data_IF_093851682550
#
_entry.id   IF_093851682550
#
_cell.length_a   1.000
_cell.length_b   1.000
_cell.length_c   1.000
_cell.angle_alpha   90.00
_cell.angle_beta   90.00
_cell.angle_gamma   90.00
#
_symmetry.space_group_name_H-M   'P 1'
#
loop_
_entity.id
_entity.type
_entity.pdbx_description
1 polymer ?
#
# COMPACT_ATOMS: atom_id res chain seq x y z
N UNK A 1 30.98 44.15 24.67
CA UNK A 1 29.79 44.04 23.94
C UNK A 1 30.16 42.44 23.41
N UNK A 2 29.22 41.54 23.73
CA UNK A 2 29.26 40.05 23.41
C UNK A 2 27.83 40.15 22.60
N UNK A 3 27.98 40.39 21.18
CA UNK A 3 26.83 39.94 20.15
C UNK A 3 26.69 38.59 20.04
N UNK A 4 25.29 38.50 21.35
CA UNK A 4 24.76 36.69 21.01
C UNK A 4 24.25 36.63 19.21
N UNK A 5 24.75 35.76 18.71
CA UNK A 5 24.08 35.05 17.41
C UNK A 5 22.73 34.66 17.68
N UNK A 6 22.16 34.90 16.62
CA UNK A 6 20.49 34.61 16.61
C UNK A 6 20.07 33.18 16.81
N UNK A 7 19.53 32.83 18.09
CA UNK A 7 18.78 31.03 17.97
C UNK A 7 18.00 30.28 16.85
N UNK A 8 17.85 31.61 16.10
CA UNK A 8 17.42 31.05 14.48
C UNK A 8 18.52 29.55 14.20
N UNK A 9 19.21 30.61 13.68
CA UNK A 9 20.06 29.20 12.85
C UNK A 9 20.03 27.91 13.52
N UNK A 10 20.22 27.62 14.29
CA UNK A 10 20.31 26.29 15.17
C UNK A 10 19.26 25.19 14.50
N UNK A 11 18.35 26.09 14.84
CA UNK A 11 16.86 25.31 14.31
C UNK A 11 16.30 25.02 13.19
N UNK A 12 16.76 25.84 12.29
CA UNK A 12 17.53 25.55 10.60
C UNK A 12 18.24 24.40 10.43
N UNK A 13 19.79 24.44 10.91
CA UNK A 13 20.23 23.15 11.46
C UNK A 13 20.08 21.68 10.81
N UNK A 14 19.28 21.94 12.26
CA UNK A 14 18.55 20.42 13.10
C UNK A 14 17.72 19.93 12.52
N UNK A 15 16.56 20.85 11.43
CA UNK A 15 15.96 20.50 10.49
C UNK A 15 16.36 20.07 9.31
N UNK A 16 17.69 20.35 8.72
CA UNK A 16 18.18 20.53 7.57
C UNK A 16 19.14 18.86 7.60
N UNK A 17 19.72 18.74 8.77
CA UNK A 17 20.10 17.28 9.36
C UNK A 17 19.37 16.54 9.18
N UNK A 18 17.98 16.43 9.83
CA UNK A 18 16.95 15.27 9.65
C UNK A 18 16.43 15.00 9.08
N UNK A 19 15.93 15.94 8.04
CA UNK A 19 15.85 16.28 6.42
C UNK A 19 16.77 14.91 5.37
N UNK A 20 18.18 15.62 5.60
CA UNK A 20 19.17 14.66 4.98
C UNK A 20 18.97 13.07 5.50
N UNK A 21 18.91 12.56 6.95
CA UNK A 21 18.65 11.31 7.85
C UNK A 21 17.41 11.00 7.07
N UNK A 22 16.86 11.66 7.03
CA UNK A 22 15.24 10.92 6.59
C UNK A 22 15.32 10.56 4.78
N UNK A 23 15.97 10.99 3.71
CA UNK A 23 16.41 11.11 2.45
C UNK A 23 17.72 9.26 2.69
N UNK A 24 18.47 9.72 3.78
CA UNK A 24 19.52 8.57 3.36
C UNK A 24 18.25 7.27 3.86
N UNK A 25 17.59 6.75 4.73
CA UNK A 25 16.96 5.97 5.21
C UNK A 25 15.67 5.30 3.95
N UNK A 26 15.42 6.43 3.38
CA UNK A 26 14.32 6.61 2.40
C UNK A 26 15.08 5.74 1.33
N UNK A 27 15.90 5.92 1.10
CA UNK A 27 17.03 5.55 -0.28
C UNK A 27 17.78 3.88 -0.15
N UNK A 28 18.28 3.90 1.21
CA UNK A 28 18.65 2.50 1.53
C UNK A 28 17.30 1.48 1.34
N UNK A 29 16.33 1.97 1.93
CA UNK A 29 15.18 1.21 2.31
C UNK A 29 14.69 0.46 0.55
N UNK A 30 14.28 1.63 -0.42
CA UNK A 30 14.41 1.65 -1.70
C UNK A 30 15.43 0.60 -2.26
N UNK A 31 16.46 0.44 -2.26
CA UNK A 31 17.28 0.13 -2.59
C UNK A 31 17.64 -1.25 -2.12
N UNK A 32 17.34 -1.70 -0.94
CA UNK A 32 17.10 -2.93 -0.41
C UNK A 32 16.21 -3.40 -0.87
N UNK A 33 14.78 -2.79 -0.58
CA UNK A 33 13.86 -3.51 -1.47
C UNK A 33 14.02 -4.10 -3.08
N UNK A 34 14.33 -2.94 -3.78
CA UNK A 34 14.75 -2.95 -5.30
C UNK A 34 15.66 -4.50 -5.44
N UNK A 35 16.46 -4.47 -4.86
CA UNK A 35 17.54 -5.74 -4.80
C UNK A 35 17.63 -7.00 -3.80
N UNK A 36 16.10 -7.12 -3.41
CA UNK A 36 15.78 -8.10 -2.26
C UNK A 36 16.62 -8.16 -1.29
N UNK A 37 17.67 -7.74 -0.47
CA UNK A 37 18.10 -7.59 0.04
C UNK A 37 17.64 -7.35 1.33
N UNK A 38 18.06 -7.67 2.50
CA UNK A 38 17.35 -7.11 3.87
C UNK A 38 18.28 -6.69 4.82
N UNK A 39 17.46 -5.93 5.46
CA UNK A 39 18.16 -5.01 6.65
C UNK A 39 18.93 -5.13 7.36
N UNK A 40 19.11 -6.56 7.77
CA UNK A 40 20.06 -7.58 8.86
C UNK A 40 21.46 -8.04 7.82
N UNK A 41 20.97 -8.27 6.57
CA UNK A 41 22.25 -8.42 5.58
C UNK A 41 23.33 -7.05 5.87
N UNK A 42 22.85 -5.93 5.40
CA UNK A 42 23.02 -4.69 5.71
C UNK A 42 23.73 -4.72 6.90
N UNK A 43 22.76 -4.60 7.78
CA UNK A 43 23.85 -4.74 9.62
C UNK A 43 24.96 -5.45 9.57
N UNK A 44 24.99 -6.46 9.33
CA UNK A 44 25.98 -7.45 8.94
C UNK A 44 27.01 -6.82 8.29
N UNK A 45 26.85 -6.28 6.78
CA UNK A 45 27.52 -5.81 6.30
C UNK A 45 28.40 -4.48 6.74
N UNK A 46 27.45 -3.32 7.44
CA UNK A 46 28.17 -2.31 8.38
C UNK A 46 29.03 -2.49 9.69
N UNK A 47 28.98 -3.56 10.20
CA UNK A 47 29.62 -4.76 11.38
C UNK A 47 28.72 -3.61 12.83
N UNK A 48 27.32 -3.69 12.38
CA UNK A 48 26.31 -2.72 13.55
C UNK A 48 25.37 -3.82 13.77
N UNK A 49 25.29 -3.81 14.89
CA UNK A 49 23.94 -4.39 15.75
C UNK A 49 22.65 -4.09 14.85
N UNK A 50 21.32 -5.36 14.45
CA UNK A 50 20.19 -4.90 14.15
C UNK A 50 19.25 -3.77 14.73
N UNK A 51 19.69 -3.03 16.18
CA UNK A 51 18.72 -2.98 16.74
C UNK A 51 19.36 -1.01 16.31
N UNK A 52 20.79 -1.23 16.27
CA UNK A 52 21.10 0.14 15.89
C UNK A 52 20.99 0.28 14.38
N UNK A 53 21.00 -0.56 13.80
CA UNK A 53 20.26 0.01 12.07
C UNK A 53 19.32 -0.18 12.32
N UNK A 54 17.85 -0.53 12.88
CA UNK A 54 17.10 -0.09 12.73
C UNK A 54 16.11 1.21 13.20
N UNK A 55 17.24 1.99 14.80
CA UNK A 55 17.33 2.81 14.66
C UNK A 55 17.80 4.48 13.73
N UNK A 56 18.91 3.73 12.88
CA UNK A 56 19.22 4.44 11.27
C UNK A 56 18.24 4.45 10.90
N UNK A 57 17.44 3.59 10.39
CA UNK A 57 16.24 3.50 9.14
C UNK A 57 15.72 4.14 10.00
N UNK A 58 15.06 4.67 11.44
CA UNK A 58 14.20 5.80 12.12
C UNK A 58 14.34 6.89 12.43
N UNK A 59 15.47 7.05 11.61
CA UNK A 59 16.55 8.62 12.05
C UNK A 59 16.97 8.96 13.63
N UNK A 60 16.90 7.24 14.43
CA UNK A 60 17.07 7.77 16.04
C UNK A 60 18.81 8.23 15.84
N UNK A 61 19.29 7.61 14.96
CA UNK A 61 20.79 7.68 15.19
C UNK A 61 21.10 7.81 13.81
N UNK A 62 22.12 9.07 13.53
CA UNK A 62 22.63 9.49 12.52
C UNK A 62 23.32 8.67 11.88
N UNK A 63 23.36 9.10 10.33
CA UNK A 63 24.71 8.33 9.51
C UNK A 63 25.54 8.40 9.54
N UNK A 64 26.52 7.59 10.05
CA UNK A 64 27.98 8.37 9.42
C UNK A 64 28.61 8.28 7.99
N UNK A 65 29.61 8.93 7.74
CA UNK A 65 30.25 9.18 6.40
C UNK A 65 30.31 7.64 5.95
N UNK A 66 30.97 6.69 6.96
CA UNK A 66 31.52 5.55 7.14
C UNK A 66 30.51 3.90 6.60
N UNK A 67 29.16 4.76 7.61
CA UNK A 67 27.68 3.78 7.25
C UNK A 67 27.48 3.96 5.70
N UNK A 68 27.59 5.12 5.26
CA UNK A 68 26.99 5.91 3.85
C UNK A 68 27.76 5.29 2.65
N UNK A 69 28.81 5.19 2.83
CA UNK A 69 30.23 4.69 2.20
C UNK A 69 29.64 2.85 2.01
N UNK A 70 29.86 2.48 2.58
CA UNK A 70 29.71 1.36 2.81
C UNK A 70 28.68 0.67 2.62
N UNK A 71 26.89 1.50 2.56
CA UNK A 71 25.63 1.25 2.56
C UNK A 71 26.03 1.73 1.01
N UNK A 72 26.55 2.45 -0.01
CA UNK A 72 26.98 2.57 -1.40
C UNK A 72 27.14 1.29 -1.79
N UNK A 73 28.38 0.87 -1.36
CA UNK A 73 29.20 -0.15 -1.95
C UNK A 73 28.50 -1.21 -1.84
N UNK A 74 27.61 -1.80 -0.63
CA UNK A 74 26.58 -2.66 -0.40
C UNK A 74 25.51 -3.13 -1.07
N UNK A 75 24.71 -1.62 -1.70
CA UNK A 75 23.76 -1.66 -3.03
C UNK A 75 24.24 -1.36 -4.08
N UNK A 76 25.50 -1.07 -4.28
CA UNK A 76 26.17 -0.90 -5.66
C UNK A 76 25.31 0.70 -6.51
N UNK A 77 25.63 1.35 -5.66
CA UNK A 77 25.17 3.47 -5.46
C UNK A 77 26.29 3.55 -5.34
N UNK A 78 26.29 4.98 -5.29
CA UNK A 78 27.14 6.04 -4.71
C UNK A 78 26.90 6.45 -3.40
N UNK A 79 27.34 7.11 -2.65
CA UNK A 79 27.22 8.17 -1.18
C UNK A 79 26.16 8.91 -1.36
N UNK A 80 26.97 9.66 -2.69
CA UNK A 80 26.20 10.96 -3.39
C UNK A 80 23.88 10.28 -3.56
N UNK A 81 24.35 9.55 -4.16
CA UNK A 81 23.21 9.30 -4.81
C UNK A 81 22.08 8.71 -3.43
N UNK A 82 22.68 7.64 -2.56
CA UNK A 82 21.70 7.69 -1.20
C UNK A 82 21.28 8.98 -0.45
N UNK A 83 22.08 10.35 -0.69
CA UNK A 83 21.83 11.75 -0.06
C UNK A 83 21.05 12.33 -1.23
N UNK A 84 20.87 11.85 -2.41
CA UNK A 84 19.94 13.02 -2.98
C UNK A 84 18.29 12.75 -3.30
N UNK A 85 17.64 13.55 -2.46
CA UNK A 85 16.45 13.80 -2.52
C UNK A 85 15.61 14.25 -3.67
N UNK A 86 16.10 13.82 -5.27
CA UNK A 86 15.39 13.93 -5.99
C UNK A 86 14.04 13.46 -5.85
N UNK A 87 13.87 12.11 -5.70
CA UNK A 87 12.99 10.81 -5.89
C UNK A 87 11.76 11.45 -4.81
N UNK A 88 12.25 11.67 -3.87
CA UNK A 88 11.52 12.43 -2.52
C UNK A 88 11.01 13.77 -2.97
N UNK A 89 11.82 14.74 -3.34
CA UNK A 89 11.00 15.95 -3.55
C UNK A 89 9.85 15.82 -5.13
N UNK A 90 10.54 14.91 -5.77
CA UNK A 90 9.42 14.47 -6.87
C UNK A 90 7.86 14.00 -6.52
N UNK A 91 8.33 13.30 -5.93
CA UNK A 91 7.01 12.80 -4.96
C UNK A 91 6.39 13.84 -3.99
N UNK A 92 7.34 14.74 -3.48
CA UNK A 92 6.32 15.71 -2.74
C UNK A 92 5.53 17.06 -3.41
N UNK A 93 6.27 17.17 -4.84
CA UNK A 93 5.86 17.93 -5.30
C UNK A 93 4.98 17.83 -6.60
N UNK A 94 4.37 16.72 -7.10
CA UNK A 94 3.93 16.20 -8.34
C UNK A 94 4.83 15.96 -9.07
N UNK A 95 4.88 14.92 -9.66
CA UNK A 95 5.40 13.70 -10.97
C UNK A 95 5.43 15.17 -11.79
N UNK A 96 6.34 15.45 -12.46
CA UNK A 96 6.64 15.66 -13.57
C UNK A 96 7.64 15.22 -14.60
N UNK A 97 6.92 14.74 -15.45
CA UNK A 97 7.80 13.28 -16.52
C UNK A 97 8.89 13.56 -16.92
N UNK A 98 9.73 14.55 -16.93
CA UNK A 98 10.98 14.84 -17.65
C UNK A 98 12.17 14.61 -16.61
N UNK A 99 12.29 13.77 -15.76
CA UNK A 99 13.39 13.68 -14.57
C UNK A 99 13.02 12.24 -14.14
N UNK A 100 14.01 11.14 -15.09
CA UNK A 100 14.53 10.07 -14.51
C UNK A 100 15.64 9.82 -14.18
N UNK A 101 15.56 9.59 -12.76
CA UNK A 101 16.78 9.40 -11.64
C UNK A 101 18.08 9.00 -12.28
N UNK A 102 18.95 9.45 -12.84
CA UNK A 102 20.14 9.21 -13.23
C UNK A 102 21.08 7.91 -13.46
N UNK A 103 20.66 7.43 -11.75
CA UNK A 103 21.21 5.95 -11.62
C UNK A 103 19.87 4.91 -11.53
N UNK A 104 18.85 4.74 -12.19
CA UNK A 104 18.27 4.02 -12.14
C UNK A 104 18.57 3.28 -13.49
N UNK A 105 19.86 3.61 -14.32
CA UNK A 105 20.08 2.31 -15.24
C UNK A 105 20.72 1.63 -14.45
N UNK A 106 19.66 0.65 -14.66
CA UNK A 106 20.58 -1.09 -13.81
C UNK A 106 21.85 -1.04 -14.75
N UNK A 107 23.02 -1.46 -14.26
CA UNK A 107 23.91 -1.92 -14.56
C UNK A 107 23.64 -3.41 -15.16
N UNK A 108 22.65 -3.73 -15.13
CA UNK A 108 21.91 -5.22 -15.30
C UNK A 108 22.27 -5.66 -16.75
N UNK A 109 23.32 -6.60 -17.22
CA UNK A 109 23.41 -7.13 -18.83
C UNK A 109 22.60 -8.19 -18.33
N UNK A 110 22.07 -8.34 -19.19
CA UNK A 110 21.19 -9.88 -19.13
C UNK A 110 21.72 -11.05 -19.67
N UNK A 111 23.08 -11.00 -20.08
CA UNK A 111 23.84 -11.41 -21.21
C UNK A 111 25.32 -12.05 -20.50
N UNK A 112 25.54 -12.11 -19.30
CA UNK A 112 26.45 -11.65 -18.39
C UNK A 112 26.34 -13.64 -17.59
N UNK A 113 27.07 -14.53 -18.04
CA UNK A 113 27.28 -16.05 -17.59
C UNK A 113 27.27 -16.52 -16.24
N UNK A 114 26.27 -16.72 -15.84
CA UNK A 114 26.50 -17.09 -14.22
C UNK A 114 27.44 -18.04 -13.75
N UNK A 115 28.57 -17.83 -13.89
CA UNK A 115 29.62 -18.63 -12.67
C UNK A 115 29.43 -18.71 -10.67
N UNK A 116 29.46 -19.65 -10.73
CA UNK A 116 29.10 -19.75 -9.14
C UNK A 116 27.70 -20.66 -8.16
N UNK A 117 27.74 -21.53 -8.41
CA UNK A 117 27.38 -22.68 -8.21
C UNK A 117 27.66 -22.98 -6.04
N UNK A 118 26.64 -22.44 -5.24
CA UNK A 118 26.90 -23.04 -3.98
C UNK A 118 25.69 -23.64 -3.44
N UNK A 119 25.56 -25.45 -3.54
CA UNK A 119 24.84 -25.91 -2.66
C UNK A 119 24.56 -25.56 -1.49
N UNK A 120 23.48 -26.02 -0.73
CA UNK A 120 23.83 -26.48 0.87
C UNK A 120 22.51 -26.03 1.24
N UNK A 121 21.19 -26.68 1.60
CA UNK A 121 20.36 -27.30 2.10
C UNK A 121 19.93 -26.30 3.61
N UNK A 122 19.03 -25.94 3.59
CA UNK A 122 17.90 -25.85 4.91
C UNK A 122 16.50 -26.13 4.69
N UNK A 123 16.23 -27.47 4.83
CA UNK A 123 14.75 -28.30 5.02
C UNK A 123 14.73 -27.58 6.40
N UNK A 124 12.99 -27.49 6.29
CA UNK A 124 12.65 -27.43 7.88
C UNK A 124 11.52 -26.62 7.91
N UNK A 125 9.98 -27.02 8.32
CA UNK A 125 8.74 -26.59 8.89
C UNK A 125 7.99 -25.82 7.66
N UNK A 126 7.11 -26.70 7.33
CA UNK A 126 5.83 -26.27 7.11
C UNK A 126 4.88 -27.61 6.96
N UNK A 127 4.57 -28.68 7.40
CA UNK A 127 3.29 -29.40 7.70
C UNK A 127 2.19 -28.57 8.74
N UNK A 128 1.18 -28.77 7.33
CA UNK A 128 0.17 -29.65 7.38
C UNK A 128 -0.84 -28.50 7.80
N UNK A 129 -1.76 -28.45 6.59
CA UNK A 129 -3.52 -28.81 6.88
C UNK A 129 -4.10 -29.62 5.80
N UNK A 130 -4.46 -30.79 6.10
CA UNK A 130 -4.87 -31.95 5.11
C UNK A 130 -6.34 -31.73 4.58
N UNK A 131 -6.80 -31.50 3.39
CA UNK A 131 -7.82 -32.29 2.75
C UNK A 131 -8.95 -33.27 3.59
N UNK A 132 -9.85 -33.11 3.45
CA UNK A 132 -11.11 -33.78 3.99
C UNK A 132 -12.24 -33.69 2.68
N UNK A 133 -12.42 -34.43 2.14
CA UNK A 133 -13.15 -35.22 1.09
C UNK A 133 -14.57 -34.59 0.66
N UNK A 134 -14.59 -34.18 -0.56
CA UNK A 134 -16.13 -33.97 -0.90
C UNK A 134 -16.65 -35.84 -1.30
N UNK A 135 -18.07 -35.68 -0.84
CA UNK A 135 -18.69 -36.96 -1.56
C UNK A 135 -19.98 -36.80 -2.59
N UNK A 136 -19.67 -36.89 -3.85
CA UNK A 136 -20.65 -36.75 -4.93
C UNK A 136 -21.94 -38.06 -4.29
N UNK A 137 -23.13 -37.10 -4.62
CA UNK A 137 -24.21 -37.47 -4.46
C UNK A 137 -25.20 -37.27 -5.66
N UNK A 138 -25.49 -38.08 -6.68
CA UNK A 138 -26.80 -37.61 -7.35
C UNK A 138 -28.09 -37.27 -7.45
N UNK A 139 -28.81 -36.53 -7.64
CA UNK A 139 -30.00 -37.29 -8.19
C UNK A 139 -31.04 -36.01 -8.23
N UNK A 140 -31.81 -35.62 -9.86
CA UNK A 140 -32.61 -34.89 -9.91
C UNK A 140 -33.68 -35.72 -9.32
N UNK A 141 -35.08 -34.51 -9.31
CA UNK A 141 -36.15 -34.69 -10.66
C UNK A 141 -36.66 -33.38 -10.49
N UNK A 142 -37.48 -33.85 -11.96
CA UNK A 142 -38.42 -33.12 -12.75
C UNK A 142 -39.19 -32.12 -12.26
N UNK A 143 -39.77 -31.27 -13.41
CA UNK A 143 -40.74 -30.12 -13.13
C UNK A 143 -42.63 -31.01 -12.76
N UNK A 144 -42.90 -29.89 -12.98
CA UNK A 144 -44.05 -29.32 -14.26
C UNK A 144 -44.13 -27.84 -13.57
N UNK A 145 -44.27 -27.61 -15.22
CA UNK A 145 -44.93 -26.67 -15.38
C UNK A 145 -46.56 -26.16 -15.39
N UNK A 146 -46.61 -24.91 -14.64
CA UNK A 146 -47.92 -24.20 -15.14
C UNK A 146 -47.64 -22.68 -15.15
N UNK A 147 -47.93 -22.06 -16.60
CA UNK A 147 -49.01 -20.80 -16.78
C UNK A 147 -49.49 -20.59 -15.66
N UNK A 148 -49.73 -19.07 -14.82
CA UNK A 148 -50.85 -18.09 -14.93
C UNK A 148 -50.09 -16.56 -14.61
N UNK A 149 -50.31 -15.98 -15.53
CA UNK A 149 -49.92 -14.52 -16.06
C UNK A 149 -50.62 -13.56 -14.63
N UNK A 150 -50.36 -12.86 -13.70
CA UNK A 150 -50.45 -11.84 -13.41
C UNK A 150 -49.67 -10.22 -13.49
N UNK A 151 -50.16 -9.68 -13.76
CA UNK A 151 -49.83 -8.12 -14.72
C UNK A 151 -48.42 -7.53 -13.41
N UNK A 152 -47.57 -6.57 -14.44
CA UNK A 152 -46.52 -6.06 -13.91
C UNK A 152 -47.16 -5.15 -13.31
N UNK A 153 -46.99 -4.63 -12.43
CA UNK A 153 -46.86 -3.12 -11.41
C UNK A 153 -45.97 -2.00 -11.86
N UNK A 154 -46.31 -1.12 -12.61
CA UNK A 154 -45.42 0.10 -12.95
C UNK A 154 -44.69 0.37 -11.74
N UNK A 155 -43.02 0.24 -12.19
CA UNK A 155 -42.21 0.72 -11.84
C UNK A 155 -42.81 1.88 -11.28
N UNK A 156 -42.89 2.96 -10.12
CA UNK A 156 -43.05 3.88 -9.23
C UNK A 156 -41.21 4.53 -9.50
N UNK A 157 -41.20 5.55 -10.20
CA UNK A 157 -39.94 6.34 -10.17
C UNK A 157 -39.49 6.72 -8.57
N UNK A 158 -38.72 5.86 -7.70
CA UNK A 158 -38.43 6.36 -7.21
C UNK A 158 -37.46 7.31 -7.20
N UNK A 159 -37.31 9.01 -6.41
CA UNK A 159 -36.65 9.91 -6.54
C UNK A 159 -35.52 9.46 -6.34
N UNK A 160 -34.03 9.19 -7.17
CA UNK A 160 -33.19 9.07 -7.05
C UNK A 160 -32.56 10.01 -6.44
N UNK A 161 -32.35 10.08 -5.04
CA UNK A 161 -31.40 11.67 -4.24
C UNK A 161 -30.59 11.28 -4.58
N UNK A 162 -29.98 12.10 -5.67
CA UNK A 162 -28.58 12.43 -5.66
C UNK A 162 -27.78 12.37 -4.78
N UNK A 163 -27.31 11.07 -3.90
CA UNK A 163 -26.48 11.46 -3.05
C UNK A 163 -25.33 12.20 -3.47
N UNK A 164 -24.54 12.75 -2.44
CA UNK A 164 -23.61 13.45 -2.68
C UNK A 164 -22.07 12.28 -2.79
N UNK A 165 -21.99 11.95 -4.15
CA UNK A 165 -20.65 11.31 -4.35
C UNK A 165 -19.23 11.51 -4.67
N UNK A 166 -18.54 11.97 -3.30
CA UNK A 166 -17.22 11.85 -4.11
C UNK A 166 -16.08 11.28 -4.77
N UNK A 167 -15.85 12.13 -5.98
CA UNK A 167 -15.10 11.14 -7.00
C UNK A 167 -13.66 11.76 -6.12
N UNK A 168 -12.64 10.50 -6.93
CA UNK A 168 -11.11 10.94 -6.75
C UNK A 168 -10.44 10.39 -7.86
N UNK A 169 -9.21 10.65 -8.04
CA UNK A 169 -8.33 10.44 -9.08
C UNK A 169 -6.98 9.59 -8.13
N UNK A 170 -6.98 8.66 -8.86
CA UNK A 170 -5.37 7.73 -7.79
C UNK A 170 -4.63 7.71 -8.63
N UNK A 171 -3.62 8.16 -8.78
CA UNK A 171 -2.52 8.44 -9.89
C UNK A 171 -1.66 7.38 -9.63
N UNK A 172 -1.27 6.47 -10.60
CA UNK A 172 -0.61 4.94 -10.51
C UNK A 172 0.82 5.38 -11.32
N UNK A 173 1.38 4.24 -11.19
CA UNK A 173 2.77 4.30 -12.22
C UNK A 173 2.41 3.41 -13.38
N UNK A 174 1.05 3.12 -13.65
CA UNK A 174 0.52 2.30 -14.78
C UNK A 174 -0.35 3.26 -15.06
N UNK A 175 -0.94 4.66 -14.32
CA UNK A 175 -1.68 5.10 -15.04
C UNK A 175 -2.85 6.16 -13.92
N UNK A 176 -3.98 6.57 -14.28
CA UNK A 176 -5.39 7.12 -13.47
C UNK A 176 -6.22 6.37 -13.31
N UNK A 177 -6.56 6.01 -11.88
CA UNK A 177 -7.62 5.39 -11.45
C UNK A 177 -8.37 6.08 -11.27
N UNK A 178 -9.89 6.56 -11.21
CA UNK A 178 -11.31 7.45 -11.22
C UNK A 178 -11.97 6.64 -10.32
N UNK A 179 -12.14 6.86 -9.03
CA UNK A 179 -12.80 5.91 -8.32
C UNK A 179 -14.06 6.97 -7.89
N UNK A 180 -15.15 6.35 -7.80
CA UNK A 180 -16.42 6.85 -6.76
C UNK A 180 -16.79 6.47 -5.32
N UNK A 181 -16.48 7.03 -4.48
CA UNK A 181 -16.40 6.67 -3.31
C UNK A 181 -18.51 6.45 -2.42
N UNK A 182 -18.71 6.17 -1.75
CA UNK A 182 -19.62 5.67 -1.26
C UNK A 182 -20.42 6.30 -0.09
N UNK A 183 -19.82 7.87 -0.12
CA UNK A 183 -20.23 8.18 0.99
C UNK A 183 -21.37 8.62 2.15
N UNK A 184 -22.37 8.32 1.61
CA UNK A 184 -23.69 7.71 2.07
C UNK A 184 -23.77 6.74 2.95
N UNK A 185 -23.13 5.63 2.36
CA UNK A 185 -23.05 4.42 3.08
C UNK A 185 -22.33 3.75 3.90
N UNK A 186 -20.87 4.54 3.74
CA UNK A 186 -19.56 4.28 4.52
C UNK A 186 -18.90 5.46 5.01
N UNK A 187 -19.27 6.26 5.35
CA UNK A 187 -19.45 7.50 5.63
C UNK A 187 -18.16 7.60 6.68
N UNK A 188 -17.37 7.21 7.63
CA UNK A 188 -16.94 6.97 8.52
C UNK A 188 -15.47 6.66 7.66
N UNK A 189 -15.42 5.54 7.05
CA UNK A 189 -14.11 4.78 5.99
C UNK A 189 -14.23 6.33 4.96
N UNK A 190 -14.85 6.17 4.20
CA UNK A 190 -14.76 7.73 3.12
C UNK A 190 -13.91 8.46 3.96
N UNK A 191 -14.72 9.29 4.77
CA UNK A 191 -14.09 10.64 5.94
C UNK A 191 -12.65 10.10 6.03
N UNK A 192 -12.61 9.18 6.87
CA UNK A 192 -10.97 8.25 6.91
C UNK A 192 -10.25 8.56 5.73
N UNK A 193 -10.19 7.58 4.62
CA UNK A 193 -9.35 7.40 3.30
C UNK A 193 -9.26 9.00 2.53
N UNK A 194 -10.16 9.47 2.89
CA UNK A 194 -10.59 11.20 2.06
C UNK A 194 -9.21 12.12 3.46
N UNK A 195 -9.31 11.89 4.42
CA UNK A 195 -8.60 12.53 5.48
C UNK A 195 -6.97 11.74 5.24
N UNK A 196 -6.50 11.14 5.37
CA UNK A 196 -5.43 10.47 4.90
C UNK A 196 -4.69 10.86 3.66
N UNK A 197 -5.58 10.71 3.07
CA UNK A 197 -5.32 11.26 1.49
C UNK A 197 -5.27 12.75 1.62
N UNK A 198 -5.65 13.55 1.67
CA UNK A 198 -5.75 14.81 1.87
C UNK A 198 -4.24 15.47 2.65
N UNK A 199 -4.09 14.87 3.56
CA UNK A 199 -3.34 15.09 5.05
C UNK A 199 -4.27 16.19 6.01
N UNK A 200 -5.49 15.90 5.59
CA UNK A 200 -6.52 16.48 6.73
C UNK A 200 -6.85 16.09 8.38
N UNK A 201 -6.56 14.31 8.28
CA UNK A 201 -6.49 13.54 9.25
C UNK A 201 -4.90 13.37 9.69
N UNK A 202 -4.84 13.61 11.00
CA UNK A 202 -3.74 13.19 11.69
C UNK A 202 -2.97 11.41 11.43
N UNK A 203 -2.10 10.79 11.08
CA UNK A 203 -1.38 9.98 11.14
C UNK A 203 -0.33 9.97 12.13
N UNK A 204 0.46 8.52 12.40
CA UNK A 204 1.84 8.48 12.92
C UNK A 204 2.96 7.70 12.04
N UNK A 205 3.75 8.62 11.84
CA UNK A 205 4.60 7.98 10.82
C UNK A 205 5.34 6.33 11.69
N UNK A 206 4.86 5.94 11.14
CA UNK A 206 5.73 4.06 11.79
C UNK A 206 7.25 4.37 11.56
N UNK A 207 7.58 5.09 10.69
CA UNK A 207 9.17 5.13 10.75
C UNK A 207 9.52 6.15 11.97
N UNK A 208 9.24 7.29 12.46
CA UNK A 208 9.43 7.99 13.32
C UNK A 208 8.76 8.14 14.33
N UNK A 209 7.63 7.49 14.65
CA UNK A 209 6.70 7.46 15.64
C UNK A 209 5.74 8.68 15.75
N UNK A 210 6.34 9.81 15.13
CA UNK A 210 5.59 10.84 15.59
C UNK A 210 4.58 11.36 14.26
N UNK A 211 3.60 12.06 14.86
CA UNK A 211 2.68 12.72 13.49
C UNK A 211 2.50 13.47 12.81
N UNK A 212 2.13 13.24 11.82
CA UNK A 212 2.30 13.36 10.27
C UNK A 212 1.00 14.35 9.69
N UNK A 213 0.36 15.01 9.16
CA UNK A 213 -0.50 15.53 8.03
C UNK A 213 0.03 15.42 6.93
N UNK A 214 0.95 15.35 6.49
CA UNK A 214 1.26 14.76 4.80
C UNK A 214 0.20 14.01 4.74
N UNK A 215 0.28 13.73 3.18
CA UNK A 215 -0.86 12.83 2.22
C UNK A 215 -0.75 11.70 2.57
N UNK A 216 -0.79 10.70 2.99
CA UNK A 216 -0.55 9.79 3.99
C UNK A 216 -0.49 8.40 2.54
N UNK A 217 -1.07 8.18 1.45
CA UNK A 217 -0.53 7.58 0.43
C UNK A 217 0.26 7.85 -0.71
N UNK A 218 0.78 9.23 -0.30
CA UNK A 218 1.70 9.27 -1.58
C UNK A 218 2.97 8.86 -1.46
N UNK A 219 4.10 8.02 -2.38
CA UNK A 219 4.90 7.28 -2.64
C UNK A 219 4.85 5.61 -1.90
N UNK A 220 3.09 5.46 -1.64
CA UNK A 220 2.78 4.04 -1.24
C UNK A 220 2.76 3.10 -2.27
N UNK A 221 2.78 2.32 -2.29
CA UNK A 221 3.05 1.01 -3.40
C UNK A 221 2.05 -0.01 -2.96
N UNK A 222 1.47 -0.87 -3.95
CA UNK A 222 0.56 -1.59 -3.50
C UNK A 222 1.42 -2.97 -3.80
N UNK A 223 1.39 -3.50 -2.34
CA UNK A 223 2.17 -4.41 -1.66
C UNK A 223 2.20 -6.00 -2.29
N UNK A 224 0.78 -5.70 -2.09
CA UNK A 224 0.47 -7.50 -2.47
C UNK A 224 -0.42 -7.40 -3.80
N UNK A 225 -0.73 -8.07 -4.99
CA UNK A 225 -1.26 -8.40 -5.85
C UNK A 225 -1.14 -9.82 -6.64
N UNK A 226 -2.81 -10.37 -6.34
CA UNK A 226 -2.87 -11.36 -6.20
C UNK A 226 -3.82 -11.58 -7.91
N UNK A 227 -3.20 -12.23 -9.09
CA UNK A 227 -3.78 -12.77 -10.37
C UNK A 227 -5.37 -13.01 -9.75
N UNK A 228 -6.17 -12.60 -10.83
CA UNK A 228 -7.58 -12.97 -10.81
C UNK A 228 -8.29 -13.11 -9.06
N UNK A 229 -7.88 -11.74 -8.69
CA UNK A 229 -8.30 -11.98 -7.01
C UNK A 229 -8.96 -10.24 -6.93
N UNK A 230 -7.52 -9.16 -6.26
CA UNK A 230 -7.15 -8.56 -5.95
C UNK A 230 -5.65 -7.54 -6.17
N UNK A 231 -5.65 -6.06 -6.01
CA UNK A 231 -4.67 -5.52 -5.67
C UNK A 231 -4.91 -5.31 -4.48
N UNK A 232 -3.60 -4.73 -3.12
CA UNK A 232 -3.80 -4.47 -2.34
C UNK A 232 -2.70 -3.01 -1.77
N UNK A 233 -2.94 -2.36 -1.35
CA UNK A 233 -2.51 -1.34 -1.36
C UNK A 233 -2.66 -0.31 0.05
N UNK A 234 -1.83 0.54 0.41
CA UNK A 234 -1.68 1.73 1.45
C UNK A 234 -1.49 1.23 2.91
N UNK A 235 -0.55 0.21 2.61
CA UNK A 235 0.63 -0.42 3.83
C UNK A 235 1.99 1.10 3.97
N UNK A 236 2.10 1.69 4.79
CA UNK A 236 3.23 2.77 4.78
C UNK A 236 4.68 2.35 4.99
N UNK A 237 4.88 0.73 5.58
CA UNK A 237 6.12 0.01 5.71
C UNK A 237 6.18 -1.05 3.91
N UNK A 238 5.14 -0.91 3.63
CA UNK A 238 5.11 -2.00 2.46
C UNK A 238 5.32 -3.33 2.57
N UNK A 239 4.56 -3.94 3.30
CA UNK A 239 5.29 -5.35 3.58
C UNK A 239 3.20 -5.91 4.51
N UNK A 240 2.56 -4.99 4.15
CA UNK A 240 1.32 -5.30 4.53
C UNK A 240 1.50 -5.26 6.04
N UNK A 241 2.00 -4.67 7.56
CA UNK A 241 2.14 -5.10 8.34
C UNK A 241 1.99 -3.77 9.08
N UNK A 242 1.65 -2.83 8.39
CA UNK A 242 1.44 -1.04 8.89
C UNK A 242 0.67 -0.43 8.68
N UNK A 243 0.19 0.54 9.38
CA UNK A 243 -1.32 1.37 9.39
C UNK A 243 -0.86 3.00 9.47
N UNK A 244 -1.60 3.44 9.88
CA UNK A 244 -1.82 5.20 10.60
C UNK A 244 -1.52 5.29 11.95
N UNK A 245 -1.52 4.51 12.51
CA UNK A 245 -1.27 4.33 13.93
C UNK A 245 -2.64 4.25 14.70
N UNK A 246 -3.65 4.28 14.21
CA UNK A 246 -5.42 3.43 14.71
C UNK A 246 -5.81 2.48 14.07
N UNK A 247 -6.83 1.95 14.43
CA UNK A 247 -7.73 1.41 13.94
C UNK A 247 -9.11 1.24 14.18
N UNK A 248 -10.05 1.31 13.44
CA UNK A 248 -11.51 1.68 13.59
C UNK A 248 -12.63 0.44 13.12
N UNK A 249 -13.67 0.41 13.20
CA UNK A 249 -14.15 -0.50 13.08
C UNK A 249 -15.11 -0.80 11.59
N UNK A 250 -15.58 -2.30 11.01
CA UNK A 250 -16.02 -2.15 9.78
C UNK A 250 -17.34 -1.26 9.71
N UNK A 251 -17.44 -0.99 8.25
CA UNK A 251 -18.93 -0.86 8.04
C UNK A 251 -19.75 -1.29 7.28
N UNK A 252 -20.16 -2.40 7.44
CA UNK A 252 -20.82 -3.09 6.62
C UNK A 252 -22.17 -2.97 6.08
N UNK A 253 -22.44 -2.99 4.84
CA UNK A 253 -23.54 -2.32 4.41
C UNK A 253 -24.04 -3.99 3.48
N UNK A 254 -25.27 -4.27 4.23
CA UNK A 254 -26.17 -5.58 3.32
C UNK A 254 -26.43 -5.55 1.98
N UNK A 255 -26.33 -4.46 1.44
CA UNK A 255 -26.09 -4.14 -0.44
C UNK A 255 -25.52 -3.98 -0.97
N UNK A 256 -23.98 -3.94 -0.16
CA UNK A 256 -22.76 -3.59 -0.72
C UNK A 256 -22.28 -5.08 -0.97
N UNK A 257 -22.32 -5.88 -1.77
CA UNK A 257 -21.62 -6.68 -1.93
C UNK A 257 -20.61 -7.24 -3.23
N UNK A 258 -19.98 -8.15 -2.69
CA UNK A 258 -18.46 -8.27 -3.61
C UNK A 258 -19.12 -8.89 -5.01
N UNK A 259 -20.08 -8.93 -5.72
CA UNK A 259 -20.95 -9.65 -6.92
C UNK A 259 -20.33 -9.08 -7.81
N UNK A 260 -19.47 -8.05 -7.88
CA UNK A 260 -18.72 -7.79 -9.29
C UNK A 260 -17.30 -7.37 -8.80
N UNK A 261 -16.25 -7.17 -10.08
CA UNK A 261 -15.02 -6.87 -10.07
C UNK A 261 -15.13 -5.07 -9.70
N UNK A 262 -13.72 -4.74 -9.48
CA UNK A 262 -13.36 -3.48 -9.53
C UNK A 262 -14.11 -2.60 -8.16
N UNK A 263 -14.26 -2.81 -7.56
CA UNK A 263 -14.91 -2.67 -6.05
C UNK A 263 -13.43 -2.07 -4.91
N UNK A 264 -13.54 -1.11 -4.76
CA UNK A 264 -12.90 -0.70 -3.56
C UNK A 264 -13.10 -0.86 -1.90
N UNK A 265 -12.22 -1.47 -1.32
CA UNK A 265 -12.63 -2.00 0.20
C UNK A 265 -11.20 -1.77 0.93
N UNK A 266 -12.12 -1.92 2.31
CA UNK A 266 -10.53 -2.36 3.17
C UNK A 266 -10.04 -3.23 3.22
N UNK A 267 -9.05 -3.21 3.32
CA UNK A 267 -8.65 -4.38 4.04
C UNK A 267 -8.16 -4.63 5.64
N UNK A 268 -8.36 -5.44 6.35
CA UNK A 268 -8.06 -5.49 7.91
C UNK A 268 -7.83 -6.99 8.21
N UNK A 269 -7.18 -7.03 9.44
CA UNK A 269 -7.13 -8.51 10.31
C UNK A 269 -8.07 -9.57 10.51
N UNK A 270 -8.94 -8.79 10.84
CA UNK A 270 -10.45 -9.27 11.63
C UNK A 270 -11.07 -8.83 12.64
N UNK A 271 -11.59 -9.20 13.24
CA UNK A 271 -12.10 -8.41 14.52
C UNK A 271 -11.49 -8.66 15.82
N UNK A 272 -11.01 -7.89 16.56
CA UNK A 272 -10.01 -7.61 17.88
C UNK A 272 -10.58 -7.68 19.09
N UNK A 273 -10.15 -8.15 20.03
CA UNK A 273 -10.73 -7.95 20.91
C UNK A 273 -10.33 -7.49 21.92
N UNK A 274 -11.72 -5.79 21.91
CA UNK A 274 -10.47 -4.83 23.25
C UNK A 274 -10.56 -4.96 24.50
N UNK A 275 -10.37 -4.59 25.32
CA UNK A 275 -9.90 -4.46 26.77
C UNK A 275 -11.21 -4.06 27.30
N UNK A 276 -12.23 -3.32 26.39
CA UNK A 276 -13.80 -3.04 26.93
C UNK A 276 -14.66 -4.50 26.98
N UNK A 277 -14.18 -5.51 26.69
CA UNK A 277 -14.41 -7.30 25.71
C UNK A 277 -15.34 -7.35 24.85
N UNK A 278 -15.14 -5.91 24.43
CA UNK A 278 -15.80 -6.15 23.05
C UNK A 278 -15.18 -6.80 21.62
N UNK A 279 -16.00 -7.03 20.90
CA UNK A 279 -14.94 -7.09 19.38
C UNK A 279 -15.02 -6.10 18.74
N UNK A 280 -14.09 -5.83 18.20
CA UNK A 280 -13.32 -4.37 17.24
C UNK A 280 -13.23 -4.72 15.78
N UNK A 281 -13.13 -3.87 14.97
CA UNK A 281 -12.41 -3.86 13.83
C UNK A 281 -10.99 -3.51 13.82
N UNK A 282 -10.36 -3.69 12.60
CA UNK A 282 -9.03 -3.41 12.85
C UNK A 282 -8.66 -2.87 11.39
N UNK A 283 -9.59 -2.05 10.51
CA UNK A 283 -9.25 -1.16 9.52
C UNK A 283 -8.32 -0.25 9.88
N UNK A 284 -7.56 0.32 9.20
CA UNK A 284 -6.84 1.56 9.09
C UNK A 284 -6.30 2.42 7.87
N UNK A 285 -5.45 2.02 7.55
CA UNK A 285 -5.19 2.17 5.93
C UNK A 285 -4.77 1.59 4.78
N UNK A 286 -4.88 0.20 5.08
CA UNK A 286 -4.82 -0.55 3.86
C UNK A 286 -6.25 -0.95 3.37
N UNK A 287 -6.28 -0.88 2.04
CA UNK A 287 -7.18 -0.95 1.00
C UNK A 287 -6.75 -1.92 0.03
N UNK A 288 -8.28 -2.77 -0.59
CA UNK A 288 -7.60 -3.25 -2.40
C UNK A 288 -8.75 -3.15 -3.07
N UNK A 289 -8.47 -3.28 -4.63
CA UNK A 289 -9.43 -3.29 -5.30
C UNK A 289 -9.81 -4.50 -5.88
N UNK A 290 -11.03 -4.97 -5.98
CA UNK A 290 -10.96 -6.54 -6.93
C UNK A 290 -11.13 -6.26 -8.20
N UNK A 291 -11.12 -7.70 -8.57
CA UNK A 291 -10.48 -7.63 -9.86
C UNK A 291 -11.52 -8.68 -10.67
N UNK A 292 -11.63 -9.17 -10.04
CA UNK A 292 -12.96 -10.46 -10.03
C UNK A 292 -14.00 -10.69 -8.44
N UNK A 293 -15.18 -11.03 -9.01
CA UNK A 293 -16.43 -11.07 -8.36
C UNK A 293 -15.74 -11.97 -6.66
N UNK A 294 -15.52 -11.81 -5.77
CA UNK A 294 -15.45 -12.32 -4.78
C UNK A 294 -16.25 -12.24 -3.45
N UNK A 295 -17.43 -13.07 -3.71
CA UNK A 295 -18.44 -13.21 -2.73
C UNK A 295 -18.01 -14.12 -0.93
N UNK A 296 -17.04 -14.31 -0.96
CA UNK A 296 -16.69 -15.08 0.44
C UNK A 296 -16.14 -13.73 1.03
N UNK A 297 -15.83 -12.45 0.38
CA UNK A 297 -15.57 -11.24 1.16
C UNK A 297 -16.58 -10.53 2.07
N UNK A 298 -17.58 -11.22 1.53
CA UNK A 298 -19.34 -10.25 2.14
C UNK A 298 -19.36 -10.34 3.37
N UNK A 299 -19.75 -9.40 4.12
CA UNK A 299 -19.87 -9.10 5.37
C UNK A 299 -18.38 -8.87 6.21
N UNK A 300 -17.42 -9.04 5.31
CA UNK A 300 -15.68 -9.32 6.43
C UNK A 300 -15.22 -7.93 6.18
N UNK A 301 -15.35 -7.40 5.10
CA UNK A 301 -14.50 -6.39 4.46
C UNK A 301 -15.64 -4.81 4.32
N UNK A 302 -15.27 -3.39 4.96
CA UNK A 302 -16.31 -1.85 4.60
C UNK A 302 -15.54 -2.35 2.44
N UNK A 303 -16.69 -1.95 1.83
CA UNK A 303 -17.12 -1.71 0.40
C UNK A 303 -17.05 -0.37 0.76
N UNK A 304 -16.20 0.79 -0.10
CA UNK A 304 -16.47 2.23 0.60
C UNK A 304 -16.31 2.77 -1.12
N UNK A 305 -15.98 1.97 -2.31
CA UNK A 305 -16.34 2.85 -3.43
C UNK A 305 -16.26 1.58 -4.52
N UNK A 306 -16.30 2.23 -5.70
CA UNK A 306 -16.00 1.40 -7.09
C UNK A 306 -15.41 2.39 -8.02
N UNK A 307 -14.44 1.38 -9.16
CA UNK A 307 -13.64 2.15 -10.19
C UNK A 307 -14.72 2.60 -11.03
N UNK A 308 -14.31 3.84 -11.39
CA UNK A 308 -15.69 4.75 -11.95
C UNK A 308 -16.15 4.61 -13.69
N UNK A 309 -14.69 3.63 -14.38
CA UNK A 309 -15.02 4.22 -15.65
C UNK A 309 -13.85 2.90 -16.29
N UNK A 310 -14.27 2.69 -17.98
CA UNK A 310 -13.56 1.41 -18.37
C UNK A 310 -11.74 1.27 -18.62
N UNK A 311 -11.65 3.12 -18.83
CA UNK A 311 -10.49 3.55 -18.76
C UNK A 311 -9.34 2.97 -17.17
N UNK A 312 -9.76 3.56 -16.51
CA UNK A 312 -9.67 3.50 -14.82
C UNK A 312 -9.63 1.61 -14.71
N UNK A 313 -10.27 0.93 -14.92
CA UNK A 313 -10.55 -0.57 -14.91
C UNK A 313 -9.38 -0.80 -15.45
N UNK A 314 -9.05 -0.37 -16.81
CA UNK A 314 -8.11 -0.99 -17.99
C UNK A 314 -6.80 -0.73 -16.93
N UNK A 315 -6.28 0.17 -16.16
CA UNK A 315 -5.41 0.68 -15.38
C UNK A 315 -5.10 -0.17 -14.03
N UNK A 316 -6.30 -0.63 -13.13
CA UNK A 316 -6.65 -1.97 -12.78
C UNK A 316 -5.81 -3.25 -13.16
N UNK A 317 -6.61 -3.74 -14.31
CA UNK A 317 -5.85 -4.71 -14.83
C UNK A 317 -4.72 -4.91 -15.35
N UNK A 318 -3.81 -3.84 -15.85
CA UNK A 318 -2.46 -3.53 -15.75
C UNK A 318 -1.71 -3.75 -14.71
N UNK A 319 -2.01 -3.02 -13.62
CA UNK A 319 -1.84 -3.28 -12.04
C UNK A 319 -1.72 -4.51 -11.50
N UNK A 320 -2.69 -5.80 -12.16
CA UNK A 320 -2.98 -7.00 -11.97
C UNK A 320 -2.05 -7.24 -12.32
N UNK A 321 -1.86 -7.34 -13.69
CA UNK A 321 -0.31 -7.99 -14.64
C UNK A 321 0.70 -7.63 -13.96
N UNK A 322 1.26 -7.21 -13.42
CA UNK A 322 2.35 -6.75 -12.90
C UNK A 322 3.40 -8.33 -12.18
N UNK A 323 4.44 -8.46 -12.62
CA UNK A 323 4.91 -9.86 -11.97
C UNK A 323 5.19 -10.02 -10.61
N UNK A 324 4.82 -10.71 -10.47
CA UNK A 324 5.01 -10.79 -8.57
C UNK A 324 5.77 -12.06 -8.13
N UNK A 325 6.41 -12.06 -7.23
CA UNK A 325 7.60 -12.94 -6.61
C UNK A 325 6.07 -14.23 -5.81
N UNK A 326 6.89 -15.16 -5.23
CA UNK A 326 6.37 -16.05 -4.10
C UNK A 326 5.04 -15.72 -3.58
N UNK A 327 5.61 -14.49 -2.92
CA UNK A 327 4.56 -13.57 -1.78
C UNK A 327 3.63 -12.64 -2.40
N UNK A 328 2.98 -12.90 -3.37
CA UNK A 328 2.33 -12.06 -4.47
C UNK A 328 2.73 -10.45 -4.15
N UNK A 329 4.47 -10.06 -4.11
CA UNK A 329 4.44 -9.16 -3.78
C UNK A 329 4.76 -8.40 -5.29
N UNK A 330 4.79 -7.66 -6.06
CA UNK A 330 5.51 -7.18 -7.28
C UNK A 330 6.58 -6.70 -6.96
N UNK A 331 7.41 -7.44 -8.36
CA UNK A 331 8.87 -7.80 -8.28
C UNK A 331 9.59 -5.99 -8.70
N UNK A 332 9.01 -5.17 -9.29
CA UNK A 332 8.84 -4.17 -9.56
C UNK A 332 8.03 -3.30 -9.03
N UNK A 333 7.99 -2.23 -8.34
CA UNK A 333 7.30 -1.19 -7.41
C UNK A 333 6.35 -0.56 -7.95
N UNK A 334 4.66 -1.05 -7.86
CA UNK A 334 3.73 -0.64 -8.52
C UNK A 334 3.31 0.74 -7.70
N UNK A 335 3.28 1.94 -7.88
CA UNK A 335 3.25 2.75 -6.97
C UNK A 335 1.95 3.71 -6.74
N UNK A 336 1.47 4.23 -5.72
CA UNK A 336 0.57 5.24 -5.75
C UNK A 336 1.18 6.38 -5.90
N UNK A 337 0.94 7.59 -6.73
CA UNK A 337 1.43 8.72 -7.14
C UNK A 337 1.14 9.69 -5.43
N UNK A 338 -0.20 9.92 -5.47
CA UNK A 338 -1.32 10.74 -5.17
C UNK A 338 -2.17 10.54 -5.30
N UNK A 339 -3.18 10.72 -4.50
CA UNK A 339 -4.70 11.02 -4.66
C UNK A 339 -5.41 11.66 -4.62
N UNK A 340 -6.42 12.81 -5.15
CA UNK A 340 -6.53 13.51 -5.56
C UNK A 340 -8.31 13.78 -5.23
N UNK A 341 -8.88 14.68 -4.65
CA UNK A 341 -10.68 14.83 -4.99
C UNK A 341 -10.53 15.71 -5.88
N UNK A 342 -11.82 15.10 -6.89
CA UNK A 342 -12.35 15.45 -7.94
C UNK A 342 -13.39 16.91 -7.27
N UNK A 343 -13.48 17.87 -7.36
CA UNK A 343 -14.25 19.08 -7.06
C UNK A 343 -15.29 19.25 -8.16
#
# INVERSE_FOLDING_TARGET
MTTSAPATTKKNVDTEVQYAESVIAWNVKMLLTAQNKSQSALAAFLGIQRPTMTNKMKGRIAWSVADLVKSADFLGTTAEALMDDSLMSQLKNGYTESAKPKYLVSPFNPDAPIEGGISGAAKGALAGFVSSGVPSGSSSPSMPSKHDGIGVPARSQAHETLGTMTTIIMRTSEGDITINLFDDQTPVTVKNFLGLATGEKEWTDPFTGQPSHEPFYNGLTFHRIIKDFMIQGGCPLGNGTGGPGYDFDDEIVPELTFDRPYLLAMANAGLRRGRDGKAHGTNGSQFFITTVPTPWLDGHHTIFGEVANDESKAVVDKLEAVPTDRSDAPLEPAGIMSIEVVK
#
